data_IF_798773698286
#
_entry.id   IF_798773698286
#
_cell.length_a   1.000
_cell.length_b   1.000
_cell.length_c   1.000
_cell.angle_alpha   90.00
_cell.angle_beta   90.00
_cell.angle_gamma   90.00
#
_symmetry.space_group_name_H-M   'P 1'
#
loop_
_entity.id
_entity.type
_entity.pdbx_description
1 polymer ?
#
# COMPACT_ATOMS: atom_id res chain seq x y z
N UNK A 1 -78.53 15.04 12.09
CA UNK A 1 -77.66 15.22 12.69
C UNK A 1 -77.12 13.99 13.56
N UNK A 2 -75.90 13.22 12.95
CA UNK A 2 -74.91 12.62 13.06
C UNK A 2 -73.98 12.84 14.52
N UNK A 3 -74.58 12.20 15.53
CA UNK A 3 -73.40 12.19 16.20
C UNK A 3 -72.21 11.37 16.50
N UNK A 4 -71.18 11.86 16.13
CA UNK A 4 -69.73 11.14 16.52
C UNK A 4 -69.97 10.66 17.71
N UNK A 5 -69.29 9.51 17.93
CA UNK A 5 -68.82 9.16 19.11
C UNK A 5 -67.56 9.78 19.45
N UNK A 6 -67.68 9.86 20.80
CA UNK A 6 -67.01 10.65 21.92
C UNK A 6 -65.95 9.58 22.16
N UNK A 7 -64.80 9.70 21.50
CA UNK A 7 -63.61 9.09 22.24
C UNK A 7 -63.15 9.47 23.62
N UNK A 8 -63.11 8.33 24.40
CA UNK A 8 -63.05 8.28 25.95
C UNK A 8 -61.59 8.09 25.70
N UNK A 9 -60.56 9.18 25.87
CA UNK A 9 -59.03 8.92 26.47
C UNK A 9 -59.03 8.28 28.03
N UNK A 10 -58.62 7.42 27.79
CA UNK A 10 -57.81 6.57 28.92
C UNK A 10 -56.49 6.93 29.30
N UNK A 11 -56.94 7.84 30.12
CA UNK A 11 -55.72 8.72 30.85
C UNK A 11 -54.67 7.57 31.25
N UNK A 12 -54.44 6.14 31.30
CA UNK A 12 -53.48 5.07 31.52
C UNK A 12 -52.70 5.14 30.65
N UNK A 13 -52.93 5.42 29.71
CA UNK A 13 -51.79 4.72 28.28
C UNK A 13 -51.15 5.52 28.01
N UNK A 14 -50.69 6.55 28.23
CA UNK A 14 -49.63 7.51 27.74
C UNK A 14 -48.12 6.96 28.41
N UNK A 15 -48.50 6.88 29.76
CA UNK A 15 -47.11 6.20 30.28
C UNK A 15 -46.25 5.17 29.51
N UNK A 16 -47.45 3.99 29.64
CA UNK A 16 -46.56 2.70 28.71
C UNK A 16 -46.15 3.32 27.18
N UNK A 17 -46.95 3.76 26.83
CA UNK A 17 -46.54 4.06 25.38
C UNK A 17 -45.85 5.64 25.27
N UNK A 18 -45.26 6.25 25.84
CA UNK A 18 -43.69 7.00 26.19
C UNK A 18 -42.90 5.52 26.50
N UNK A 19 -42.67 4.92 27.21
CA UNK A 19 -41.71 4.14 27.34
C UNK A 19 -41.83 3.11 26.24
N UNK A 20 -42.22 2.80 25.76
CA UNK A 20 -42.66 1.75 24.27
C UNK A 20 -41.52 2.83 23.59
N UNK A 21 -42.09 4.04 23.47
CA UNK A 21 -41.78 4.89 22.28
C UNK A 21 -39.49 5.26 22.60
N UNK A 22 -39.71 5.37 23.90
CA UNK A 22 -38.37 5.58 24.43
C UNK A 22 -37.64 3.73 24.15
N UNK A 23 -37.92 3.11 24.82
CA UNK A 23 -37.29 1.98 23.85
C UNK A 23 -37.06 1.62 22.85
N UNK A 24 -38.22 1.78 21.52
CA UNK A 24 -37.73 1.79 19.98
C UNK A 24 -36.98 2.67 19.73
N UNK A 25 -37.19 3.95 20.10
CA UNK A 25 -35.85 5.17 20.04
C UNK A 25 -34.32 4.68 20.76
N UNK A 26 -34.46 4.08 21.84
CA UNK A 26 -33.28 3.47 22.21
C UNK A 26 -32.27 2.27 21.11
N UNK A 27 -33.45 1.73 20.79
CA UNK A 27 -33.13 0.36 20.23
C UNK A 27 -32.17 0.96 18.78
N UNK A 28 -33.04 1.79 17.97
CA UNK A 28 -32.75 2.43 16.50
C UNK A 28 -31.69 3.30 16.50
N UNK A 29 -31.53 4.22 18.06
CA UNK A 29 -30.17 4.83 17.98
C UNK A 29 -28.69 4.30 17.84
N UNK A 30 -29.18 2.53 18.93
CA UNK A 30 -28.10 2.00 19.07
C UNK A 30 -27.45 1.20 17.74
N UNK A 31 -28.91 0.82 16.85
CA UNK A 31 -28.40 0.57 15.20
C UNK A 31 -27.53 1.45 14.69
N UNK A 32 -28.30 2.67 14.66
CA UNK A 32 -27.37 3.82 14.02
C UNK A 32 -25.98 3.62 14.11
N UNK A 33 -25.76 4.05 15.68
CA UNK A 33 -24.49 4.04 15.86
C UNK A 33 -23.34 2.48 14.96
N UNK A 34 -24.17 1.50 15.64
CA UNK A 34 -23.49 0.39 15.00
C UNK A 34 -23.14 0.65 13.40
N UNK A 35 -24.22 1.00 12.94
CA UNK A 35 -23.85 1.08 11.34
C UNK A 35 -23.06 2.44 10.51
N UNK A 36 -23.03 3.00 11.58
CA UNK A 36 -21.93 4.37 11.30
C UNK A 36 -20.46 3.74 11.78
N UNK A 37 -19.95 2.88 12.68
CA UNK A 37 -18.87 2.35 12.80
C UNK A 37 -18.14 1.35 11.79
N UNK A 38 -19.52 0.35 11.10
CA UNK A 38 -19.16 -0.27 10.24
C UNK A 38 -18.64 0.62 9.05
N UNK A 39 -19.16 1.70 8.48
CA UNK A 39 -19.44 2.78 7.54
C UNK A 39 -17.36 3.19 7.41
N UNK A 40 -17.51 3.54 8.73
CA UNK A 40 -16.54 4.38 8.76
C UNK A 40 -15.08 3.55 8.47
N UNK A 41 -14.97 2.54 9.65
CA UNK A 41 -14.34 1.16 9.21
C UNK A 41 -13.73 0.75 7.69
N UNK A 42 -15.42 0.65 7.25
CA UNK A 42 -15.23 0.32 5.67
C UNK A 42 -14.68 1.29 4.41
N UNK A 43 -14.77 2.53 4.76
CA UNK A 43 -14.68 4.04 4.74
C UNK A 43 -12.26 3.67 4.52
N UNK A 44 -12.07 3.92 6.08
CA UNK A 44 -11.00 3.46 6.15
C UNK A 44 -10.25 2.74 5.69
N UNK A 45 -10.53 1.28 5.12
CA UNK A 45 -9.94 0.32 4.49
C UNK A 45 -10.06 0.78 3.46
N UNK A 46 -10.81 1.26 2.69
CA UNK A 46 -11.16 1.86 1.40
C UNK A 46 -9.77 2.60 0.65
N UNK A 47 -9.92 3.79 1.88
CA UNK A 47 -8.84 4.76 1.88
C UNK A 47 -7.24 4.32 2.08
N UNK A 48 -6.94 3.10 2.81
CA UNK A 48 -5.80 2.42 3.00
C UNK A 48 -5.31 1.89 1.30
N UNK A 49 -6.35 0.96 1.35
CA UNK A 49 -6.29 0.00 -0.58
C UNK A 49 -5.47 0.95 -1.48
N UNK A 50 -6.72 2.48 -1.38
CA UNK A 50 -6.64 3.27 -2.52
C UNK A 50 -4.62 3.91 -2.59
N UNK A 51 -4.67 4.27 -1.58
CA UNK A 51 -3.37 4.79 -0.90
C UNK A 51 -1.83 3.88 -1.38
N UNK A 52 -2.42 2.39 -0.86
CA UNK A 52 -1.02 1.49 -1.37
C UNK A 52 -1.20 1.33 -2.86
N UNK A 53 -2.40 1.18 -3.82
CA UNK A 53 -2.53 0.97 -5.04
C UNK A 53 -1.58 1.84 -5.26
N UNK A 54 -2.12 3.35 -5.33
CA UNK A 54 -1.00 4.58 -5.57
C UNK A 54 0.51 4.18 -5.71
N UNK A 55 1.11 4.09 -4.45
CA UNK A 55 2.35 3.45 -4.34
C UNK A 55 2.91 2.30 -5.34
N UNK A 56 1.94 1.82 -5.02
CA UNK A 56 2.69 -0.03 -6.03
C UNK A 56 2.70 0.97 -7.53
N UNK A 57 1.66 1.69 -8.03
CA UNK A 57 1.63 1.75 -8.90
C UNK A 57 2.53 3.10 -9.60
N UNK A 58 3.18 4.20 -8.68
CA UNK A 58 4.38 4.88 -8.55
C UNK A 58 5.78 3.88 -8.73
N UNK A 59 5.51 2.74 -7.99
CA UNK A 59 6.99 2.18 -8.18
C UNK A 59 7.07 1.50 -9.30
N UNK A 60 5.40 0.68 -10.18
CA UNK A 60 5.27 0.35 -11.46
C UNK A 60 6.16 1.19 -12.58
N UNK A 61 5.46 2.01 -12.22
CA UNK A 61 6.00 3.10 -13.37
C UNK A 61 7.72 3.88 -13.52
N UNK A 62 7.92 3.88 -12.15
CA UNK A 62 9.53 4.11 -12.00
C UNK A 62 10.23 2.83 -12.54
N UNK A 63 10.06 1.61 -12.33
CA UNK A 63 10.26 0.31 -13.06
C UNK A 63 10.35 0.22 -14.50
N UNK A 64 9.20 0.42 -15.46
CA UNK A 64 9.04 0.56 -16.48
C UNK A 64 10.01 2.07 -17.23
N UNK A 65 9.77 2.80 -16.70
CA UNK A 65 10.93 4.31 -16.71
C UNK A 65 11.95 3.74 -16.88
N UNK A 66 12.77 3.06 -15.82
CA UNK A 66 14.46 2.50 -15.88
C UNK A 66 14.65 1.50 -16.75
N UNK A 67 13.85 0.74 -16.85
CA UNK A 67 14.18 -0.15 -18.20
C UNK A 67 13.84 0.05 -19.45
N UNK A 68 13.01 1.32 -19.52
CA UNK A 68 13.12 2.14 -21.41
C UNK A 68 14.31 2.84 -20.77
N UNK A 69 14.40 3.69 -20.00
CA UNK A 69 16.10 4.52 -20.44
C UNK A 69 17.38 4.35 -20.26
N UNK A 70 17.21 2.66 -19.64
CA UNK A 70 18.59 1.75 -19.63
C UNK A 70 18.59 1.08 -20.89
N UNK A 71 17.54 0.27 -21.86
CA UNK A 71 17.43 0.42 -22.91
C UNK A 71 17.43 1.24 -23.88
N UNK A 72 17.00 2.43 -24.22
CA UNK A 72 17.05 3.55 -25.20
C UNK A 72 18.99 4.26 -24.99
N UNK A 73 19.60 4.26 -23.95
CA UNK A 73 20.60 4.78 -24.00
C UNK A 73 21.86 3.90 -23.98
N UNK A 74 21.53 2.35 -24.09
CA UNK A 74 22.93 1.42 -24.65
C UNK A 74 22.72 1.36 -26.56
N UNK A 75 21.48 2.00 -27.18
CA UNK A 75 21.60 2.18 -28.33
C UNK A 75 22.39 3.72 -28.83
N UNK A 76 22.49 4.74 -28.09
CA UNK A 76 23.21 6.05 -28.27
C UNK A 76 24.49 6.50 -27.40
N UNK A 77 24.34 5.38 -26.70
CA UNK A 77 26.57 5.77 -26.07
C UNK A 77 27.61 5.28 -26.99
N UNK A 78 28.06 6.15 -27.20
CA UNK A 78 29.54 5.92 -28.02
C UNK A 78 30.53 5.35 -26.74
N UNK A 79 31.16 4.09 -26.87
CA UNK A 79 31.49 3.04 -25.88
C UNK A 79 32.13 4.24 -24.92
N UNK A 80 31.95 3.92 -23.56
CA UNK A 80 32.89 4.71 -22.34
C UNK A 80 31.76 5.05 -21.09
N UNK A 81 31.03 4.97 -21.17
CA UNK A 81 30.01 5.57 -19.96
C UNK A 81 28.38 4.94 -19.71
N UNK A 82 28.24 4.17 -19.01
CA UNK A 82 27.09 3.34 -18.57
C UNK A 82 26.05 4.59 -17.46
N UNK A 83 25.07 4.92 -18.28
CA UNK A 83 24.19 5.59 -17.63
C UNK A 83 24.09 5.59 -16.59
N UNK A 84 23.48 6.53 -15.46
CA UNK A 84 22.92 6.03 -14.22
C UNK A 84 21.60 5.18 -14.22
N UNK A 85 20.56 5.22 -15.34
CA UNK A 85 19.85 4.05 -15.18
C UNK A 85 19.82 3.04 -15.44
N UNK A 86 21.19 2.44 -16.42
CA UNK A 86 21.74 1.41 -16.55
C UNK A 86 22.30 0.43 -15.31
N UNK A 87 23.32 1.19 -14.90
CA UNK A 87 23.65 1.18 -13.33
C UNK A 87 22.49 0.90 -12.74
N UNK A 88 21.40 1.62 -12.69
CA UNK A 88 20.30 1.25 -11.63
C UNK A 88 19.48 0.06 -11.59
N UNK A 89 19.16 -0.27 -13.43
CA UNK A 89 18.59 -1.50 -13.92
C UNK A 89 19.83 -2.72 -13.63
N UNK A 90 21.10 -2.32 -13.43
CA UNK A 90 21.87 -3.81 -13.34
C UNK A 90 21.77 -3.99 -11.40
N UNK A 91 21.80 -3.10 -10.89
CA UNK A 91 21.43 -3.09 -9.39
C UNK A 91 20.16 -4.23 -8.96
N UNK A 92 19.09 -3.39 -9.83
CA UNK A 92 17.89 -4.14 -9.73
C UNK A 92 17.41 -5.27 -10.10
N UNK A 93 17.98 -6.08 -10.89
CA UNK A 93 17.94 -7.50 -11.83
C UNK A 93 19.40 -8.48 -11.15
N UNK A 94 20.27 -7.35 -10.71
CA UNK A 94 20.85 -8.40 -9.20
C UNK A 94 20.37 -8.81 -8.14
N UNK A 95 19.49 -7.96 -7.62
CA UNK A 95 18.72 -8.46 -6.77
C UNK A 95 17.96 -9.92 -7.26
N UNK A 96 17.53 -10.72 -8.61
CA UNK A 96 16.54 -11.26 -9.03
C UNK A 96 16.94 -12.58 -7.80
N UNK A 97 16.29 -13.04 -7.73
CA UNK A 97 15.74 -14.63 -6.75
C UNK A 97 14.16 -15.16 -6.90
N UNK A 98 14.06 -16.16 -6.24
CA UNK A 98 13.06 -17.11 -6.03
C UNK A 98 12.12 -15.71 -4.72
N UNK A 99 10.99 -15.69 -5.30
CA UNK A 99 10.32 -14.59 -4.93
C UNK A 99 9.69 -15.36 -3.78
N UNK A 100 9.63 -14.45 -2.44
CA UNK A 100 8.97 -15.61 -1.16
C UNK A 100 7.27 -15.42 -1.09
N UNK A 101 7.35 -16.69 -0.33
CA UNK A 101 5.65 -16.80 -0.41
C UNK A 101 4.69 -15.84 0.97
N UNK A 102 3.61 -15.40 0.72
CA UNK A 102 3.27 -14.53 1.95
C UNK A 102 3.04 -15.24 3.12
N UNK A 103 3.32 -16.86 3.62
CA UNK A 103 3.77 -17.24 4.97
C UNK A 103 4.98 -16.84 5.26
N UNK A 104 6.06 -16.03 4.66
CA UNK A 104 7.25 -15.84 4.73
C UNK A 104 7.19 -14.56 5.56
N UNK A 105 6.52 -13.83 4.79
CA UNK A 105 6.13 -12.56 5.36
C UNK A 105 5.27 -12.30 6.73
N UNK A 106 3.98 -13.11 6.35
CA UNK A 106 2.85 -12.93 7.87
C UNK A 106 3.43 -14.07 8.90
N UNK A 107 3.72 -13.64 9.91
CA UNK A 107 4.31 -14.16 11.21
C UNK A 107 3.28 -14.56 12.06
N UNK A 108 2.94 -14.91 12.84
CA UNK A 108 2.48 -14.68 14.58
C UNK A 108 2.81 -14.21 15.76
N UNK A 109 2.03 -13.34 16.32
CA UNK A 109 2.69 -12.67 17.36
C UNK A 109 2.43 -13.82 18.54
N UNK A 110 3.08 -13.25 19.10
CA UNK A 110 3.16 -14.05 20.47
C UNK A 110 1.67 -14.16 21.08
N UNK A 111 0.84 -13.57 21.22
CA UNK A 111 -1.03 -13.14 21.06
C UNK A 111 -1.18 -14.52 19.80
N UNK A 112 -0.74 -15.04 19.00
CA UNK A 112 -1.33 -16.04 17.86
C UNK A 112 -1.82 -14.99 16.85
N UNK A 113 -2.05 -13.65 16.83
CA UNK A 113 -2.67 -13.04 15.80
C UNK A 113 -1.24 -12.60 14.80
N UNK A 114 -1.39 -12.71 13.67
CA UNK A 114 -1.04 -12.64 11.82
C UNK A 114 -0.91 -11.58 12.12
N UNK A 115 0.59 -10.96 11.74
CA UNK A 115 1.33 -9.85 11.70
C UNK A 115 1.81 -9.56 10.53
N UNK A 116 2.43 -8.40 9.88
CA UNK A 116 3.33 -8.11 8.91
C UNK A 116 4.32 -8.32 9.41
N UNK A 117 5.33 -9.11 9.33
CA UNK A 117 6.58 -8.89 10.18
C UNK A 117 8.11 -9.19 9.29
N UNK A 118 7.94 -10.00 8.68
CA UNK A 118 9.20 -10.29 8.04
C UNK A 118 9.33 -9.58 6.34
N UNK A 119 10.81 -8.87 6.44
CA UNK A 119 10.81 -8.67 5.00
C UNK A 119 11.60 -9.57 4.42
N UNK A 120 11.30 -10.20 3.43
CA UNK A 120 12.09 -11.09 2.77
C UNK A 120 13.10 -10.72 1.77
N UNK A 121 14.17 -11.21 2.07
CA UNK A 121 15.29 -11.26 1.63
C UNK A 121 15.53 -10.37 0.44
N UNK A 122 16.83 -9.87 -0.41
CA UNK A 122 16.62 -9.14 -1.48
C UNK A 122 15.37 -8.26 -2.37
N UNK A 123 14.66 -7.66 -0.73
CA UNK A 123 13.93 -6.70 -1.33
C UNK A 123 14.04 -5.29 -1.47
N UNK A 124 13.47 -4.37 -1.94
CA UNK A 124 13.53 -3.17 -1.89
C UNK A 124 12.77 -2.68 -2.38
N UNK A 125 13.11 -0.94 -2.95
CA UNK A 125 11.77 -0.42 -3.18
C UNK A 125 12.43 1.08 -4.14
N UNK A 126 12.47 1.37 -5.04
CA UNK A 126 12.94 2.70 -5.38
C UNK A 126 12.47 4.29 -4.93
N UNK A 127 12.92 4.96 -4.47
CA UNK A 127 13.02 6.59 -3.79
C UNK A 127 12.68 6.84 -5.44
N UNK A 128 11.54 7.63 -5.06
CA UNK A 128 11.27 8.54 -6.76
C UNK A 128 11.54 9.96 -5.69
N UNK A 129 12.23 10.45 -5.19
CA UNK A 129 11.69 12.06 -4.26
C UNK A 129 11.81 13.19 -5.11
N UNK A 130 12.66 12.80 -5.88
CA UNK A 130 13.10 13.86 -6.92
C UNK A 130 12.36 14.50 -8.11
N UNK A 131 11.33 12.96 -8.34
CA UNK A 131 10.18 12.72 -9.79
C UNK A 131 9.29 14.89 -10.13
N UNK A 132 9.12 15.50 -8.98
CA UNK A 132 8.54 16.54 -8.54
C UNK A 132 8.85 17.22 -9.55
N UNK A 133 10.67 17.59 -9.76
CA UNK A 133 11.59 18.65 -10.28
C UNK A 133 11.99 17.83 -12.06
N UNK A 134 11.03 16.82 -12.60
CA UNK A 134 11.48 16.53 -13.78
C UNK A 134 12.48 14.58 -13.55
N UNK A 135 12.22 14.05 -14.83
CA UNK A 135 13.03 12.92 -14.70
C UNK A 135 15.01 13.45 -15.02
N UNK A 136 15.50 13.74 -14.12
CA UNK A 136 16.89 14.26 -14.24
C UNK A 136 17.57 12.77 -13.74
N UNK A 137 18.85 12.31 -14.51
CA UNK A 137 19.80 11.74 -13.20
C UNK A 137 20.22 11.48 -11.85
N UNK A 138 20.07 10.40 -11.24
CA UNK A 138 20.20 10.37 -9.59
C UNK A 138 18.89 10.86 -9.18
N UNK A 139 17.63 11.04 -9.53
CA UNK A 139 16.10 11.18 -9.84
C UNK A 139 15.29 10.13 -8.77
N UNK A 140 16.31 9.21 -9.10
CA UNK A 140 15.73 7.61 -8.39
C UNK A 140 16.90 7.00 -7.82
N UNK A 141 16.55 6.39 -6.46
CA UNK A 141 17.70 5.28 -5.68
C UNK A 141 17.11 4.02 -5.10
N UNK A 142 17.64 2.95 -5.05
CA UNK A 142 17.47 1.63 -5.16
C UNK A 142 17.80 1.73 -3.23
N UNK A 143 16.88 1.48 -2.87
CA UNK A 143 16.58 1.66 -1.16
C UNK A 143 16.09 -0.36 -0.88
N UNK A 144 16.84 -0.13 0.60
CA UNK A 144 16.35 -1.73 1.24
C UNK A 144 15.04 -0.98 1.67
N UNK A 145 14.02 -2.38 1.14
CA UNK A 145 12.81 -2.08 1.78
C UNK A 145 12.49 -2.46 3.71
N UNK A 146 11.43 -1.27 4.31
CA UNK A 146 11.36 -1.78 5.23
C UNK A 146 9.61 -2.01 5.76
N UNK A 147 9.55 -3.09 6.53
CA UNK A 147 8.18 -3.49 6.60
C UNK A 147 7.68 -2.46 8.12
N UNK A 148 6.33 -1.67 7.94
CA UNK A 148 5.80 -1.13 8.98
C UNK A 148 4.54 -1.75 9.24
N UNK A 149 4.17 -2.07 10.95
CA UNK A 149 3.05 -2.61 10.87
C UNK A 149 1.44 -1.85 10.73
N UNK A 150 2.01 -0.76 9.80
CA UNK A 150 1.00 0.05 9.34
C UNK A 150 1.32 0.63 8.27
N UNK A 151 0.56 0.87 7.61
CA UNK A 151 0.58 1.50 6.39
C UNK A 151 0.83 3.25 7.01
N UNK A 152 2.13 3.32 6.54
CA UNK A 152 2.31 5.10 7.19
C UNK A 152 2.87 5.94 5.43
N UNK A 153 1.94 6.58 5.77
CA UNK A 153 2.26 7.58 4.61
C UNK A 153 2.94 8.96 5.08
N UNK A 154 4.46 9.17 5.20
CA UNK A 154 4.92 10.21 5.77
C UNK A 154 5.03 10.96 5.01
N UNK A 155 3.47 12.35 4.21
CA UNK A 155 3.80 13.81 3.97
C UNK A 155 4.88 14.17 4.46
N UNK A 156 5.46 15.44 4.04
CA UNK A 156 5.85 16.47 5.09
C UNK A 156 5.00 17.23 5.94
N UNK A 157 3.86 16.87 6.46
CA UNK A 157 2.59 17.47 6.86
C UNK A 157 2.57 16.58 8.33
N UNK A 158 3.30 17.14 9.16
CA UNK A 158 3.03 17.45 10.20
C UNK A 158 2.08 16.38 11.56
N UNK A 159 1.86 15.14 11.21
CA UNK A 159 1.09 14.48 11.69
C UNK A 159 2.03 13.50 12.12
N UNK A 160 2.06 13.47 13.47
CA UNK A 160 3.06 12.39 14.20
C UNK A 160 4.52 12.81 14.35
N UNK A 161 5.10 13.73 14.80
CA UNK A 161 6.43 13.53 15.18
C UNK A 161 6.63 11.95 16.17
N UNK A 162 7.37 11.44 15.18
CA UNK A 162 7.79 10.11 16.27
C UNK A 162 9.06 10.78 16.26
N UNK A 163 9.27 10.76 18.30
CA UNK A 163 10.44 10.67 18.75
C UNK A 163 11.39 11.70 17.76
N UNK A 164 12.12 13.09 18.10
CA UNK A 164 12.84 13.55 16.95
C UNK A 164 14.01 13.59 17.39
N UNK A 165 14.95 12.03 18.26
CA UNK A 165 16.08 11.86 18.24
C UNK A 165 16.65 10.91 17.61
N UNK A 166 16.48 10.65 16.77
CA UNK A 166 16.68 9.08 16.07
C UNK A 166 16.40 9.15 13.87
N UNK A 167 15.85 10.42 14.10
CA UNK A 167 15.45 10.81 12.51
C UNK A 167 16.36 11.94 11.99
N UNK A 168 17.78 11.58 11.18
CA UNK A 168 18.30 12.83 11.14
C UNK A 168 17.17 13.63 10.15
N UNK A 169 17.28 14.90 9.90
CA UNK A 169 16.56 15.60 9.40
C UNK A 169 16.55 15.68 8.12
N UNK A 170 17.18 14.84 7.53
CA UNK A 170 17.53 14.40 5.62
C UNK A 170 16.61 13.49 5.44
N UNK A 171 16.57 12.47 6.16
CA UNK A 171 15.86 10.94 5.79
C UNK A 171 14.11 10.96 5.84
N UNK A 172 14.17 12.20 5.96
CA UNK A 172 12.37 11.79 5.04
C UNK A 172 12.19 11.26 4.21
N UNK A 173 11.82 9.58 4.43
CA UNK A 173 11.28 9.07 3.44
C UNK A 173 9.93 9.78 2.88
N UNK A 174 9.59 10.24 1.47
CA UNK A 174 8.42 10.16 0.43
C UNK A 174 8.31 8.75 0.05
N UNK A 175 8.53 7.10 0.79
CA UNK A 175 8.30 6.26 -0.34
C UNK A 175 7.03 5.73 1.28
N UNK A 176 5.79 5.21 0.73
CA UNK A 176 5.18 4.29 1.45
C UNK A 176 5.98 3.26 2.37
N UNK A 177 6.18 3.17 3.96
CA UNK A 177 6.74 1.88 4.42
C UNK A 177 5.53 0.90 4.50
N UNK A 178 6.13 -0.26 4.24
CA UNK A 178 5.17 -1.76 3.91
C UNK A 178 4.83 -2.04 2.52
N UNK A 179 5.63 -1.27 1.52
CA UNK A 179 5.87 -2.11 0.68
C UNK A 179 7.32 -2.27 0.20
N UNK A 180 7.18 -3.37 -1.22
CA UNK A 180 8.95 -3.99 -1.13
C UNK A 180 8.60 -4.60 -2.72
N UNK A 181 9.21 -4.67 -3.34
CA UNK A 181 9.83 -5.12 -4.74
C UNK A 181 10.68 -6.36 -4.39
N UNK A 182 10.35 -7.70 -5.35
CA UNK A 182 11.31 -8.86 -5.21
C UNK A 182 11.17 -8.84 -7.05
N UNK A 183 12.44 -9.28 -7.19
CA UNK A 183 12.21 -9.67 -8.75
C UNK A 183 12.74 -11.37 -9.16
N UNK A 184 12.10 -11.37 -9.95
CA UNK A 184 12.26 -13.33 -10.40
C UNK A 184 12.70 -12.74 -12.02
N UNK A 185 13.51 -14.15 -12.39
CA UNK A 185 14.25 -14.28 -13.95
C UNK A 185 12.96 -14.59 -14.45
N UNK A 186 11.63 -14.49 -15.27
CA UNK A 186 10.58 -15.23 -15.32
C UNK A 186 10.97 -16.26 -16.72
N UNK A 187 11.81 -15.64 -17.66
CA UNK A 187 11.94 -16.31 -18.82
C UNK A 187 13.40 -15.44 -19.52
N UNK A 188 13.84 -16.94 -20.64
CA UNK A 188 15.19 -16.57 -21.31
C UNK A 188 14.50 -16.92 -22.77
N UNK A 189 14.94 -16.38 -23.93
CA UNK A 189 14.85 -16.68 -25.00
C UNK A 189 16.01 -16.17 -26.25
N UNK A 190 16.54 -16.44 -27.12
CA UNK A 190 17.52 -16.11 -28.02
C UNK A 190 17.53 -14.57 -28.15
N UNK A 191 16.44 -14.16 -28.53
CA UNK A 191 16.55 -12.22 -28.70
C UNK A 191 16.18 -11.17 -27.41
N UNK A 192 15.51 -11.85 -26.16
CA UNK A 192 15.24 -11.36 -24.71
C UNK A 192 15.42 -12.06 -23.64
N UNK A 193 15.56 -11.41 -22.29
CA UNK A 193 15.29 -11.85 -21.13
C UNK A 193 14.05 -11.17 -20.52
N UNK A 194 13.19 -11.76 -19.72
CA UNK A 194 11.74 -11.33 -18.99
C UNK A 194 12.01 -11.31 -17.88
N UNK A 195 11.88 -10.39 -17.25
CA UNK A 195 11.96 -10.17 -15.42
C UNK A 195 10.39 -9.99 -14.89
N UNK A 196 9.98 -10.19 -13.98
CA UNK A 196 8.99 -10.21 -12.94
C UNK A 196 8.90 -9.72 -11.98
N UNK A 197 9.12 -8.28 -11.42
CA UNK A 197 9.04 -7.00 -10.84
C UNK A 197 7.42 -7.76 -9.91
N UNK A 198 7.61 -8.35 -8.78
CA UNK A 198 6.35 -8.80 -7.33
C UNK A 198 6.33 -7.61 -6.47
N UNK A 199 5.65 -6.34 -6.71
CA UNK A 199 5.81 -5.40 -6.05
C UNK A 199 4.23 -5.56 -4.69
N UNK A 200 4.51 -5.78 -3.75
CA UNK A 200 3.91 -5.81 -2.59
C UNK A 200 3.15 -5.31 -1.42
N UNK A 201 2.81 -5.35 -0.64
CA UNK A 201 2.51 -4.83 0.43
C UNK A 201 1.75 -5.45 1.62
N UNK A 202 1.86 -5.09 2.54
CA UNK A 202 1.26 -6.01 3.85
C UNK A 202 1.34 -4.49 4.75
N UNK A 203 0.43 -4.66 5.50
CA UNK A 203 -0.21 -4.02 6.60
C UNK A 203 -1.28 -4.49 7.67
N UNK A 204 -1.72 -3.93 8.92
CA UNK A 204 -2.71 -4.09 9.95
C UNK A 204 -3.37 -2.76 9.54
N UNK A 205 -4.80 -3.18 9.21
CA UNK A 205 -5.99 -2.11 9.24
C UNK A 205 -6.69 -2.41 10.52
N UNK A 206 -7.01 -1.17 11.36
CA UNK A 206 -7.50 -0.64 12.20
C UNK A 206 -8.77 -2.28 12.51
N UNK A 207 -9.42 -2.68 13.18
CA UNK A 207 -10.67 -3.34 13.16
C UNK A 207 -10.71 -4.60 12.63
N UNK A 208 -9.40 -5.10 11.76
CA UNK A 208 -9.45 -6.44 11.73
C UNK A 208 -8.31 -7.64 11.72
N UNK A 209 -8.87 -8.51 12.45
CA UNK A 209 -8.20 -9.84 12.73
C UNK A 209 -6.31 -9.86 11.67
N UNK A 210 -7.16 -10.02 10.62
CA UNK A 210 -5.77 -10.26 9.22
C UNK A 210 -5.25 -9.07 9.08
N UNK A 211 -3.82 -9.32 8.49
CA UNK A 211 -3.32 -8.09 7.76
C UNK A 211 -3.72 -8.01 6.59
N UNK A 212 -4.03 -7.00 5.83
CA UNK A 212 -4.07 -6.72 4.38
C UNK A 212 -3.07 -6.92 3.53
N UNK A 213 -3.63 -8.05 2.19
CA UNK A 213 -2.27 -7.85 1.54
C UNK A 213 -2.57 -7.66 0.27
N UNK A 214 -1.42 -7.17 -0.09
CA UNK A 214 -1.67 -6.45 -1.76
C UNK A 214 -0.73 -6.76 -2.49
N UNK A 215 -0.51 -7.01 -3.89
CA UNK A 215 0.64 -7.51 -4.87
C UNK A 215 -0.07 -7.12 -6.04
N UNK A 216 1.40 -6.63 -6.91
CA UNK A 216 0.86 -6.83 -8.46
C UNK A 216 2.17 -7.04 -9.53
N UNK A 217 2.18 -7.24 -10.38
CA UNK A 217 3.31 -8.12 -11.23
C UNK A 217 4.05 -7.08 -12.16
N UNK A 218 4.68 -6.63 -12.50
CA UNK A 218 5.26 -5.73 -13.67
C UNK A 218 6.37 -7.25 -14.82
N UNK A 219 5.99 -7.22 -15.49
CA UNK A 219 6.82 -7.92 -16.30
C UNK A 219 7.22 -7.22 -17.33
N UNK A 220 8.49 -7.20 -17.27
CA UNK A 220 9.88 -6.31 -18.09
C UNK A 220 10.59 -6.94 -19.31
N UNK A 221 10.56 -6.99 -20.06
CA UNK A 221 11.40 -7.66 -21.34
C UNK A 221 12.85 -6.53 -21.67
N UNK A 222 14.01 -7.45 -21.85
CA UNK A 222 15.28 -6.83 -21.93
C UNK A 222 15.71 -7.54 -23.79
N UNK A 223 15.90 -6.71 -24.69
CA UNK A 223 15.93 -7.11 -25.84
C UNK A 223 17.55 -7.33 -26.14
N UNK A 224 18.07 -8.71 -26.12
CA UNK A 224 19.33 -9.06 -26.58
C UNK A 224 19.46 -8.50 -27.80
N UNK A 225 20.53 -7.43 -28.12
CA UNK A 225 21.48 -7.71 -29.22
C UNK A 225 22.01 -8.24 -29.83
N UNK A 226 21.39 -8.63 -31.06
CA UNK A 226 22.17 -9.93 -32.04
C UNK A 226 23.45 -9.67 -32.34
N UNK A 227 24.35 -10.44 -31.76
CA UNK A 227 25.85 -10.00 -32.28
C UNK A 227 26.07 -10.51 -33.71
#
# INVERSE_FOLDING_TARGET
MIKLPQASVKKGDTIVEVLFALAAFGFVAMAAMVVMQQGSSSAQLSLEISIARNHMNSQAEAIRFINAAAQARERDVEAGESSEYAKLWDQMIAQAGKVSDWGDVVTKDSGGRAVCSNIPSKSFILDVKNLSNGFKEGSIDLRPATVFPRLVYRENYGFGKADSNEINAGDIFDSSEGIWIQVEKSGENFTSTSYDFHIRSCWESPGKSTPIKLGTIVRVHIIKESA
#
